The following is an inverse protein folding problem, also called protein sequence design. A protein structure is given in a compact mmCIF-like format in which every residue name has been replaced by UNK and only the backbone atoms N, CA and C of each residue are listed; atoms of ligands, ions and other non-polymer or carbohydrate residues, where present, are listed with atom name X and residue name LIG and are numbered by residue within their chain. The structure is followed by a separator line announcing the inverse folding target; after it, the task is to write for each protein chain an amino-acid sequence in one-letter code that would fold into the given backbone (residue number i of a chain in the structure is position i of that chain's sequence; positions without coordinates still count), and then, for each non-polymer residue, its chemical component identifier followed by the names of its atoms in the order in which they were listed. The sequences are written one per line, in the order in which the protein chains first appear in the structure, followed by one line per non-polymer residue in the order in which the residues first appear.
data_IF_396296510021
#
_entry.id   IF_396296510021
#
_cell.length_a   1.000
_cell.length_b   1.000
_cell.length_c   1.000
_cell.angle_alpha   90.00
_cell.angle_beta   90.00
_cell.angle_gamma   90.00
#
_symmetry.space_group_name_H-M   'P 1'
#
loop_
_entity.id
_entity.type
_entity.pdbx_description
1 polymer ?
#
# COMPACT_ATOMS: atom_id res chain seq x y z
N UNK A 1 7.78 33.12 14.92
CA UNK A 1 8.25 31.62 15.30
C UNK A 1 7.16 30.45 15.44
N UNK A 2 7.06 30.05 14.08
CA UNK A 2 6.16 28.89 13.43
C UNK A 2 6.86 27.83 14.36
N UNK A 3 6.14 26.75 15.26
CA UNK A 3 6.72 25.64 15.60
C UNK A 3 6.32 24.63 14.89
N UNK A 4 7.89 24.00 15.02
CA UNK A 4 7.68 22.43 14.03
C UNK A 4 6.27 21.55 15.03
N UNK A 5 5.27 21.06 13.88
CA UNK A 5 4.11 20.75 14.41
C UNK A 5 2.94 20.97 13.93
N UNK A 6 2.53 22.72 13.28
CA UNK A 6 1.58 23.18 12.97
C UNK A 6 0.76 22.82 12.18
N UNK A 7 1.58 21.20 11.47
CA UNK A 7 0.45 20.71 10.31
C UNK A 7 -0.66 19.89 10.98
N UNK A 8 -1.81 20.92 10.20
CA UNK A 8 -3.29 19.69 10.38
C UNK A 8 -3.03 18.23 10.60
N UNK A 9 -3.03 17.59 11.82
CA UNK A 9 -2.93 16.13 12.03
C UNK A 9 -4.70 16.31 12.15
N UNK A 10 -5.19 15.77 10.59
CA UNK A 10 -6.38 15.32 10.12
C UNK A 10 -6.97 15.28 8.87
N UNK A 11 -5.47 15.85 7.83
CA UNK A 11 -5.69 15.84 6.40
C UNK A 11 -6.16 14.25 6.40
N UNK A 12 -7.31 14.19 4.78
CA UNK A 12 -7.60 12.73 4.02
C UNK A 12 -6.45 12.12 4.03
N UNK A 13 -6.37 10.88 4.35
CA UNK A 13 -5.39 9.83 4.48
C UNK A 13 -4.83 9.82 3.03
N UNK A 14 -3.59 9.10 3.01
CA UNK A 14 -2.56 9.56 1.61
C UNK A 14 -2.65 7.90 1.50
N UNK A 15 -1.68 7.53 0.24
CA UNK A 15 -1.67 6.32 -0.20
C UNK A 15 -0.63 5.05 0.69
N UNK A 16 0.15 6.24 0.81
CA UNK A 16 1.18 5.82 1.61
C UNK A 16 0.97 5.74 3.38
N UNK A 17 -0.28 6.65 4.01
CA UNK A 17 -1.02 5.87 5.24
C UNK A 17 -2.21 4.75 5.19
N UNK A 18 -2.28 4.54 4.13
CA UNK A 18 -2.71 3.20 4.00
C UNK A 18 -2.37 1.54 4.15
N UNK A 19 -2.80 0.95 4.30
CA UNK A 19 -2.60 -0.76 4.14
C UNK A 19 -3.09 -0.82 2.52
N UNK A 20 -2.25 -1.41 1.51
CA UNK A 20 -2.25 -1.68 0.13
C UNK A 20 -1.88 -3.50 0.14
N UNK A 21 -2.86 -3.92 -0.93
CA UNK A 21 -2.74 -5.17 -1.66
C UNK A 21 -2.06 -4.58 -2.97
N UNK A 22 -1.41 -5.00 -3.85
CA UNK A 22 -0.06 -4.82 -4.58
C UNK A 22 -0.75 -6.07 -5.85
N UNK A 23 -0.91 -5.94 -6.81
CA UNK A 23 -1.71 -7.44 -6.95
C UNK A 23 -0.42 -8.18 -8.20
N UNK A 24 0.50 -7.54 -8.70
CA UNK A 24 1.63 -7.99 -8.82
C UNK A 24 2.61 -8.47 -8.30
N UNK A 25 3.21 -7.72 -6.77
CA UNK A 25 3.65 -7.81 -6.04
C UNK A 25 3.19 -9.84 -5.32
N UNK A 26 1.62 -10.08 -5.09
CA UNK A 26 1.03 -11.17 -4.80
C UNK A 26 1.13 -12.00 -5.32
N UNK A 27 1.52 -11.74 -7.13
CA UNK A 27 1.82 -12.84 -7.64
C UNK A 27 3.30 -13.05 -7.68
N UNK A 28 3.90 -12.37 -7.57
CA UNK A 28 5.55 -12.56 -7.70
C UNK A 28 6.22 -12.96 -6.47
N UNK A 29 5.53 -13.34 -5.52
CA UNK A 29 5.67 -13.26 -3.54
C UNK A 29 5.21 -14.83 -4.24
N UNK A 30 4.40 -15.50 -4.57
CA UNK A 30 3.51 -16.65 -4.93
C UNK A 30 2.30 -16.90 -4.09
N UNK A 31 1.87 -15.91 -3.21
CA UNK A 31 0.69 -15.44 -2.56
C UNK A 31 -0.52 -15.67 -3.46
N UNK A 32 -0.03 -15.56 -4.86
CA UNK A 32 -1.69 -16.38 -5.78
C UNK A 32 -1.03 -16.68 -6.80
N UNK A 33 -1.44 -17.63 -7.30
CA UNK A 33 -1.21 -18.61 -8.25
C UNK A 33 -2.58 -18.99 -9.29
N UNK A 34 -2.20 -18.88 -10.46
CA UNK A 34 -3.12 -19.45 -11.64
C UNK A 34 -3.37 -20.21 -11.56
N UNK A 35 -4.45 -20.86 -11.56
CA UNK A 35 -5.46 -22.65 -11.52
C UNK A 35 -5.24 -23.33 -10.07
N UNK A 36 -5.28 -22.70 -9.14
CA UNK A 36 -4.78 -22.90 -8.12
C UNK A 36 -5.46 -22.38 -6.76
N UNK A 37 -6.02 -22.87 -5.85
CA UNK A 37 -6.15 -22.03 -4.23
C UNK A 37 -5.23 -21.98 -3.56
N UNK A 38 -5.13 -21.12 -2.78
CA UNK A 38 -3.92 -20.85 -2.17
C UNK A 38 -4.41 -19.91 -0.60
N UNK A 39 -3.79 -19.57 0.24
CA UNK A 39 -4.19 -19.44 1.60
C UNK A 39 -3.18 -18.84 2.71
N UNK A 40 -3.23 -17.84 3.57
CA UNK A 40 -1.89 -17.55 3.99
C UNK A 40 -2.62 -16.36 4.78
N UNK A 41 -1.71 -15.42 5.46
CA UNK A 41 -1.58 -14.28 6.20
C UNK A 41 -0.41 -13.10 5.43
N UNK A 42 -1.25 -12.46 5.20
CA UNK A 42 -0.89 -11.00 4.83
C UNK A 42 -0.41 -10.14 5.50
N UNK A 43 0.86 -9.83 5.84
CA UNK A 43 1.93 -8.94 6.75
C UNK A 43 2.37 -7.32 6.19
N UNK A 44 1.54 -6.59 7.27
CA UNK A 44 2.45 -5.19 6.75
C UNK A 44 3.39 -4.58 7.49
N UNK A 45 4.44 -4.69 7.92
CA UNK A 45 5.23 -3.82 8.90
C UNK A 45 6.12 -2.48 8.15
N UNK A 46 6.35 -1.71 9.49
CA UNK A 46 7.62 -0.42 9.31
C UNK A 46 8.23 -0.64 8.85
N UNK A 47 8.83 0.10 7.18
CA UNK A 47 9.82 -0.14 6.69
C UNK A 47 11.22 0.51 7.67
N UNK A 48 12.06 -0.22 8.22
CA UNK A 48 13.39 -0.05 8.90
C UNK A 48 13.30 -0.52 10.33
N UNK A 49 12.05 -0.31 11.05
CA UNK A 49 11.90 -1.25 12.11
C UNK A 49 11.40 -2.83 12.37
N UNK A 50 10.78 -3.03 11.11
CA UNK A 50 10.14 -4.65 10.95
C UNK A 50 8.75 -4.81 11.89
N UNK A 51 8.96 -3.75 12.67
CA UNK A 51 7.58 -3.87 13.46
C UNK A 51 6.41 -3.97 12.65
N UNK A 52 5.19 -5.26 13.16
CA UNK A 52 4.44 -5.55 12.50
C UNK A 52 3.14 -4.70 12.68
N UNK A 53 2.49 -3.82 12.00
CA UNK A 53 1.32 -2.72 11.74
C UNK A 53 -0.46 -3.55 11.44
N UNK A 54 -0.22 -4.76 10.75
CA UNK A 54 -1.16 -5.20 10.68
C UNK A 54 -0.87 -6.72 9.58
N UNK A 55 -1.92 -7.45 10.49
CA UNK A 55 -1.89 -8.68 10.08
C UNK A 55 -3.43 -9.61 9.25
N UNK A 56 -3.49 -9.96 8.05
CA UNK A 56 -4.90 -10.34 7.10
C UNK A 56 -4.82 -11.65 6.77
N UNK A 57 -5.48 -12.60 7.45
CA UNK A 57 -5.94 -14.07 6.90
C UNK A 57 -6.31 -13.71 4.98
N UNK A 58 -5.77 -14.27 4.66
CA UNK A 58 -6.29 -14.54 3.04
C UNK A 58 -6.83 -16.12 2.42
N UNK A 59 -7.48 -16.20 1.78
CA UNK A 59 -8.06 -17.30 0.74
C UNK A 59 -8.19 -17.10 -0.48
N UNK A 60 -7.37 -17.50 -1.89
CA UNK A 60 -7.56 -17.02 -3.01
C UNK A 60 -8.03 -18.32 -3.52
N UNK A 61 -8.94 -17.97 -4.90
CA UNK A 61 -9.16 -19.04 -5.97
C UNK A 61 -8.67 -18.30 -7.21
N UNK A 62 -7.89 -18.69 -7.90
CA UNK A 62 -8.02 -18.11 -9.52
C UNK A 62 -7.99 -19.31 -10.42
N UNK A 63 -8.61 -19.21 -11.11
CA UNK A 63 -8.89 -20.15 -12.95
C UNK A 63 -7.45 -19.51 -13.78
N UNK A 64 -8.08 -19.48 -14.82
CA UNK A 64 -7.32 -19.23 -15.99
C UNK A 64 -7.05 -17.54 -16.77
N UNK A 65 -8.53 -17.00 -16.21
CA UNK A 65 -9.12 -15.82 -16.74
C UNK A 65 -9.60 -14.75 -15.52
N UNK A 66 -9.84 -15.29 -14.84
CA UNK A 66 -11.31 -14.83 -13.58
C UNK A 66 -10.65 -15.67 -12.37
N UNK A 67 -11.10 -15.56 -11.05
CA UNK A 67 -10.88 -15.46 -9.57
C UNK A 67 -11.58 -14.44 -8.67
N UNK A 68 -11.07 -14.96 -7.11
CA UNK A 68 -11.11 -14.34 -6.44
C UNK A 68 -10.34 -14.52 -5.13
N UNK A 69 -10.34 -13.04 -4.17
CA UNK A 69 -9.42 -13.68 -3.19
C UNK A 69 -10.48 -13.26 -1.81
N UNK A 70 -10.51 -13.79 -0.46
CA UNK A 70 -11.22 -13.34 0.37
C UNK A 70 -10.12 -13.35 1.60
N UNK A 71 -10.47 -11.93 2.06
CA UNK A 71 -9.88 -11.20 2.82
C UNK A 71 -10.35 -11.37 4.02
N UNK A 72 -10.22 -11.95 5.41
CA UNK A 72 -10.81 -11.85 6.58
C UNK A 72 -9.90 -11.33 7.64
N UNK A 73 -10.26 -10.58 8.76
CA UNK A 73 -9.36 -9.66 9.94
C UNK A 73 -10.59 -9.29 10.96
N UNK A 74 -9.78 -9.03 12.45
CA UNK A 74 -10.23 -8.04 13.40
C UNK A 74 -9.50 -6.66 13.16
N UNK A 75 -10.71 -6.05 13.37
CA UNK A 75 -10.67 -4.60 13.29
C UNK A 75 -10.78 -4.03 14.57
N UNK A 76 -10.32 -3.54 15.56
CA UNK A 76 -10.14 -3.09 17.01
C UNK A 76 -10.00 -1.26 16.58
N UNK A 77 -11.23 -0.95 17.32
CA UNK A 77 -11.42 0.89 16.97
C UNK A 77 -10.82 1.42 18.26
N UNK A 78 -9.54 2.01 18.01
CA UNK A 78 -8.00 2.70 18.70
C UNK A 78 -8.82 3.13 20.19
N UNK A 79 -10.10 4.00 20.08
CA UNK A 79 -11.02 4.58 20.84
C UNK A 79 -11.59 4.00 21.93
N UNK A 80 -12.69 3.39 21.25
CA UNK A 80 -13.58 2.34 22.20
C UNK A 80 -13.25 1.23 22.18
N UNK A 81 -12.22 0.85 22.14
CA UNK A 81 -11.78 -0.60 21.80
C UNK A 81 -12.32 -1.87 20.91
N UNK A 82 -13.38 -1.40 20.43
CA UNK A 82 -14.46 -2.46 20.18
C UNK A 82 -14.05 -3.17 18.83
N UNK A 83 -14.38 -4.13 18.94
CA UNK A 83 -13.87 -5.24 18.04
C UNK A 83 -14.89 -5.81 17.07
N UNK A 84 -14.43 -5.44 15.68
CA UNK A 84 -15.27 -6.06 14.38
C UNK A 84 -14.29 -6.88 13.71
N UNK A 85 -15.18 -7.93 13.11
CA UNK A 85 -15.07 -8.90 12.24
C UNK A 85 -15.08 -8.85 11.24
N UNK A 86 -14.00 -8.29 10.40
CA UNK A 86 -14.02 -7.88 8.61
C UNK A 86 -13.79 -8.86 7.45
N UNK A 87 -14.42 -8.63 6.57
CA UNK A 87 -14.54 -9.55 5.34
C UNK A 87 -14.89 -9.27 4.35
N UNK A 88 -13.69 -9.08 3.16
CA UNK A 88 -13.72 -8.49 1.96
C UNK A 88 -13.43 -9.60 0.65
N UNK A 89 -14.61 -10.38 -0.23
CA UNK A 89 -14.39 -10.70 -1.48
C UNK A 89 -14.12 -9.93 -2.32
N UNK A 90 -12.77 -9.88 -3.04
CA UNK A 90 -12.35 -9.04 -3.85
C UNK A 90 -12.34 -10.24 -5.11
N UNK A 91 -12.95 -10.03 -6.46
CA UNK A 91 -12.95 -10.45 -7.58
C UNK A 91 -11.64 -9.92 -8.45
N UNK A 92 -11.66 -11.50 -9.04
CA UNK A 92 -10.18 -10.77 -10.01
C UNK A 92 -10.49 -11.35 -11.33
N UNK A 93 -9.62 -10.21 -12.23
CA UNK A 93 -10.19 -10.86 -13.79
C UNK A 93 -9.12 -10.83 -14.84
N UNK A 94 -8.92 -11.01 -16.02
CA UNK A 94 -7.84 -10.43 -16.61
C UNK A 94 -8.46 -9.70 -17.85
N UNK A 95 -7.05 -8.97 -18.54
CA UNK A 95 -7.41 -8.19 -19.68
C UNK A 95 -6.52 -8.38 -20.55
N UNK A 96 -6.54 -8.51 -22.06
CA UNK A 96 -5.60 -9.12 -23.07
C UNK A 96 -4.45 -7.69 -23.07
N UNK A 97 -3.00 -8.12 -23.53
CA UNK A 97 -2.62 -6.90 -23.50
C UNK A 97 -2.06 -6.79 -24.92
N UNK A 98 -1.88 -5.79 -25.54
CA UNK A 98 -1.41 -5.27 -26.83
C UNK A 98 -0.38 -6.09 -27.50
N UNK A 99 0.97 -6.38 -26.71
CA UNK A 99 1.89 -7.05 -27.07
C UNK A 99 1.65 -8.85 -26.69
N UNK A 100 0.71 -9.58 -26.47
CA UNK A 100 0.35 -10.40 -26.31
C UNK A 100 0.42 -10.93 -24.77
N UNK A 101 -0.33 -12.13 -24.36
CA UNK A 101 -0.41 -12.44 -22.59
C UNK A 101 -1.67 -11.72 -22.24
N UNK A 102 -1.80 -11.81 -20.76
CA UNK A 102 -2.64 -11.14 -20.10
C UNK A 102 -2.61 -10.38 -18.71
N UNK A 103 -3.28 -9.22 -18.09
CA UNK A 103 -2.85 -9.08 -17.71
C UNK A 103 -3.96 -9.52 -16.19
N UNK A 104 -3.60 -9.60 -14.90
CA UNK A 104 -4.76 -9.93 -13.76
C UNK A 104 -4.73 -8.18 -13.15
N UNK A 105 -6.40 -7.93 -13.03
CA UNK A 105 -6.66 -6.71 -12.11
C UNK A 105 -7.59 -7.21 -11.14
N UNK A 106 -7.48 -6.33 -10.30
CA UNK A 106 -8.63 -6.32 -8.64
C UNK A 106 -9.85 -5.83 -9.67
N UNK A 107 -11.03 -6.07 -9.17
CA UNK A 107 -12.45 -5.28 -9.36
C UNK A 107 -13.08 -4.31 -7.96
N UNK A 108 -12.31 -3.59 -8.52
CA UNK A 108 -12.33 -2.81 -7.04
C UNK A 108 -14.56 -2.73 -6.29
N UNK A 109 -14.36 -3.39 -5.16
CA UNK A 109 -15.62 -3.53 -4.33
C UNK A 109 -16.80 -1.77 -4.45
N UNK A 110 -16.21 -0.81 -4.24
CA UNK A 110 -16.68 0.45 -4.55
C UNK A 110 -16.97 0.79 -5.73
N UNK A 111 -16.68 0.94 -6.74
CA UNK A 111 -16.31 1.37 -8.12
C UNK A 111 -16.66 0.35 -9.07
N UNK A 112 -16.13 -0.90 -8.98
CA UNK A 112 -16.50 -1.88 -10.08
C UNK A 112 -15.30 -1.73 -11.16
N UNK A 113 -14.53 -0.56 -11.05
CA UNK A 113 -13.55 -0.38 -11.86
C UNK A 113 -12.27 -1.74 -11.96
N UNK A 114 -11.81 -1.60 -12.98
CA UNK A 114 -10.30 -2.02 -12.75
C UNK A 114 -9.14 -1.80 -11.93
N UNK A 115 -8.52 -2.54 -10.65
CA UNK A 115 -7.10 -1.70 -10.26
C UNK A 115 -6.10 -2.70 -10.16
N UNK A 116 -4.88 -1.96 -10.05
CA UNK A 116 -3.70 -2.93 -9.74
C UNK A 116 -3.64 -2.99 -8.17
N UNK A 117 -3.90 -1.84 -7.71
CA UNK A 117 -3.78 -1.71 -6.39
C UNK A 117 -5.04 -1.27 -5.33
N UNK A 118 -5.31 -2.09 -4.40
CA UNK A 118 -6.39 -1.28 -3.55
C UNK A 118 -5.75 -1.03 -2.15
N UNK A 119 -6.63 -0.35 -1.53
CA UNK A 119 -6.28 0.22 -0.32
C UNK A 119 -7.22 -0.06 0.42
N UNK A 120 -6.74 0.11 2.18
CA UNK A 120 -7.29 0.17 3.56
C UNK A 120 -6.81 1.55 4.05
N UNK A 121 -7.51 2.69 3.97
CA UNK A 121 -7.14 3.39 4.99
C UNK A 121 -7.42 2.96 6.03
N UNK A 122 -7.17 4.14 7.19
CA UNK A 122 -7.32 3.89 8.85
C UNK A 122 -8.87 4.40 9.07
N UNK A 123 -9.65 3.54 9.87
CA UNK A 123 -10.95 3.30 10.16
C UNK A 123 -11.91 2.90 8.69
N UNK A 124 -11.34 2.57 7.61
CA UNK A 124 -12.03 1.78 6.37
C UNK A 124 -12.20 -0.12 7.07
N UNK A 125 -13.16 -0.45 6.40
CA UNK A 125 -13.41 -1.72 6.52
C UNK A 125 -13.49 -2.45 5.28
N UNK A 126 -13.03 -1.81 4.02
CA UNK A 126 -13.26 -2.40 2.63
C UNK A 126 -12.22 -1.94 2.24
N UNK A 127 -11.69 -3.23 0.99
CA UNK A 127 -10.14 -2.81 0.20
C UNK A 127 -10.71 -2.25 -0.74
N UNK A 128 -10.48 -0.76 -1.14
CA UNK A 128 -10.94 0.08 -2.80
C UNK A 128 -9.92 0.84 -3.12
N UNK A 129 -10.01 1.02 -4.72
CA UNK A 129 -8.83 1.61 -5.09
C UNK A 129 -8.69 3.06 -4.34
N UNK A 130 -7.56 3.82 -4.85
CA UNK A 130 -7.69 5.13 -4.79
C UNK A 130 -8.87 6.00 -4.97
N UNK A 131 -9.09 5.98 -6.46
CA UNK A 131 -10.00 6.77 -6.41
C UNK A 131 -11.02 6.75 -6.00
N UNK A 132 -11.58 5.43 -5.24
CA UNK A 132 -12.90 5.17 -4.39
C UNK A 132 -12.54 6.27 -3.16
N UNK A 133 -11.48 5.91 -2.46
CA UNK A 133 -11.18 6.85 -0.97
C UNK A 133 -10.65 8.54 -1.03
N UNK A 134 -10.48 8.70 -2.85
CA UNK A 134 -9.85 9.69 -3.26
C UNK A 134 -8.43 10.08 -2.35
N UNK A 135 -7.71 9.09 -2.16
CA UNK A 135 -6.65 9.43 -1.75
C UNK A 135 -5.14 10.07 -2.70
N UNK A 136 -4.83 11.12 -1.63
CA UNK A 136 -3.72 11.59 -2.89
C UNK A 136 -2.27 10.88 -2.33
N UNK A 137 -1.38 10.95 -2.87
CA UNK A 137 -0.10 10.89 -2.76
C UNK A 137 0.70 12.03 -1.48
N UNK A 138 1.24 10.99 -1.24
CA UNK A 138 2.20 12.48 0.25
C UNK A 138 2.37 13.34 -0.29
N UNK A 139 3.38 13.09 -1.37
CA UNK A 139 4.12 14.27 -1.97
C UNK A 139 3.14 15.53 -2.90
N UNK A 140 1.81 14.63 -3.10
CA UNK A 140 0.86 16.07 -3.55
C UNK A 140 0.50 16.59 -2.49
N UNK A 141 0.78 16.10 -1.46
CA UNK A 141 0.45 17.59 -0.02
C UNK A 141 1.77 18.05 0.40
N UNK A 142 3.01 17.63 -0.08
CA UNK A 142 4.01 18.25 0.54
C UNK A 142 4.13 20.19 0.09
N UNK A 143 4.35 20.90 1.17
CA UNK A 143 4.98 21.94 0.28
C UNK A 143 5.92 21.81 -0.31
N UNK A 144 6.44 23.28 -1.42
CA UNK A 144 7.44 22.74 -2.55
C UNK A 144 8.53 23.15 -1.40
N UNK A 145 8.79 23.24 -0.23
CA UNK A 145 9.77 23.19 0.41
C UNK A 145 10.15 21.46 1.47
N UNK A 146 9.04 21.30 1.55
CA UNK A 146 9.25 20.33 1.89
C UNK A 146 9.50 18.70 1.08
N UNK A 147 8.58 19.00 -0.16
CA UNK A 147 9.20 18.09 -1.07
C UNK A 147 10.74 17.91 -1.47
N UNK A 148 11.62 19.24 -1.99
CA UNK A 148 12.81 19.68 -1.84
C UNK A 148 13.68 19.00 -0.69
N UNK A 149 13.10 18.93 0.64
CA UNK A 149 13.69 18.17 2.02
C UNK A 149 13.53 16.85 2.03
N UNK A 150 12.47 16.26 1.68
CA UNK A 150 11.97 15.11 1.54
C UNK A 150 13.02 14.25 0.48
N UNK A 151 12.86 14.84 -0.84
CA UNK A 151 13.80 14.44 -2.15
C UNK A 151 15.28 14.28 -1.65
N UNK A 152 15.95 15.70 -0.75
CA UNK A 152 17.38 15.66 -0.16
C UNK A 152 17.79 14.14 1.06
N UNK A 153 16.42 14.54 1.89
CA UNK A 153 16.64 12.77 2.35
C UNK A 153 17.16 11.80 1.53
N UNK A 154 16.22 11.52 0.66
CA UNK A 154 15.90 10.17 0.00
C UNK A 154 17.23 10.11 -0.53
N UNK A 155 17.68 10.85 -1.36
CA UNK A 155 18.97 11.07 -2.02
C UNK A 155 20.25 10.66 -1.11
N UNK A 156 20.03 10.96 0.40
CA UNK A 156 20.97 10.84 1.44
C UNK A 156 21.30 9.51 1.82
N UNK A 157 19.37 8.68 1.87
CA UNK A 157 19.34 7.39 2.30
C UNK A 157 20.01 6.13 0.97
N UNK A 158 20.14 6.79 -0.36
CA UNK A 158 20.90 6.34 -1.31
C UNK A 158 22.21 6.16 -1.01
N UNK A 159 22.50 7.42 -0.59
CA UNK A 159 24.27 7.64 -0.29
C UNK A 159 24.24 6.41 0.77
N UNK A 160 23.90 6.01 1.46
CA UNK A 160 23.83 5.13 2.95
C UNK A 160 24.28 6.49 3.69
N UNK A 161 23.46 7.61 3.72
CA UNK A 161 24.04 8.55 4.86
C UNK A 161 22.72 8.67 5.55
N UNK A 162 23.03 8.82 7.12
CA UNK A 162 21.68 8.77 8.07
C UNK A 162 21.42 10.04 8.79
N UNK A 163 22.60 10.53 8.33
CA UNK A 163 22.55 12.06 9.15
C UNK A 163 22.13 13.28 8.84
N UNK A 164 21.86 14.31 9.83
CA UNK A 164 21.06 15.52 9.45
C UNK A 164 21.44 16.43 8.07
N UNK A 165 20.64 17.17 7.44
CA UNK A 165 20.68 17.75 5.79
C UNK A 165 22.05 18.54 6.24
N UNK A 166 22.51 19.16 6.90
CA UNK A 166 23.54 19.75 7.47
C UNK A 166 24.90 18.95 6.92
N UNK A 167 24.94 17.50 7.81
CA UNK A 167 26.22 16.64 7.64
C UNK A 167 26.52 16.31 6.11
N UNK A 168 27.68 16.34 6.08
CA UNK A 168 28.64 15.90 5.00
C UNK A 168 28.30 14.68 4.61
N UNK A 169 28.09 14.11 3.09
CA UNK A 169 27.85 12.91 2.58
C UNK A 169 28.98 12.62 2.01
N UNK A 170 29.57 11.28 2.33
CA UNK A 170 30.90 10.88 1.43
C UNK A 170 30.28 10.11 -0.06
N UNK A 171 30.67 10.53 -1.08
CA UNK A 171 30.33 10.48 -2.57
C UNK A 171 30.93 8.78 -2.56
N UNK A 172 29.71 7.87 -2.90
CA UNK A 172 30.23 6.19 -2.56
C UNK A 172 30.99 5.99 -4.00
N UNK A 173 32.03 4.96 -4.05
CA UNK A 173 33.21 4.59 -5.12
C UNK A 173 32.00 4.37 -6.14
N UNK A 174 32.60 4.86 -7.28
CA UNK A 174 32.11 4.41 -8.37
C UNK A 174 30.49 4.99 -9.02
N UNK A 175 30.29 6.26 -8.54
CA UNK A 175 29.20 7.04 -8.61
C UNK A 175 29.41 8.07 -8.98
N UNK A 176 29.55 8.13 -10.56
CA UNK A 176 29.94 9.92 -11.31
C UNK A 176 28.82 10.87 -11.44
#
# INVERSE_FOLDING_TARGET
MGGYGSGRSGGWPTVEDSLSLNLPRLFKTGWLKKGAWTSGILRWSIVGTGEEIASIGFEARLGEKDGYVRLHWTSTNRWSGEKRQCENRIELTTRAQPLGGRRWWFVCLHTGKLAERLHLPSGAYTFACRKAYRLAYRSQRETPRDRALSGAFALRRKLGADGGIGDYVTKPKGVH
#
